data_IF_120129031038
#
_entry.id   IF_120129031038
#
_cell.length_a   1.000
_cell.length_b   1.000
_cell.length_c   1.000
_cell.angle_alpha   90.00
_cell.angle_beta   90.00
_cell.angle_gamma   90.00
#
_symmetry.space_group_name_H-M   'P 1'
#
loop_
_entity.id
_entity.type
_entity.pdbx_description
1 polymer ?
#
# COMPACT_ATOMS: atom_id res chain seq x y z
N UNK A 1 20.08 -23.99 0.83
CA UNK A 1 19.92 -23.98 2.11
C UNK A 1 18.68 -22.96 2.81
N UNK A 2 17.76 -23.06 2.76
CA UNK A 2 16.49 -21.76 2.95
C UNK A 2 17.09 -21.21 4.47
N UNK A 3 16.66 -19.81 4.81
CA UNK A 3 16.89 -19.21 6.37
C UNK A 3 15.30 -18.30 6.48
N UNK A 4 15.32 -18.43 7.17
CA UNK A 4 14.13 -17.77 8.03
C UNK A 4 14.42 -16.48 8.17
N UNK A 5 13.71 -15.48 7.59
CA UNK A 5 13.92 -13.76 8.04
C UNK A 5 12.47 -13.32 8.61
N UNK A 6 12.38 -12.90 9.79
CA UNK A 6 11.21 -11.73 10.69
C UNK A 6 11.43 -11.08 10.30
N UNK A 7 10.40 -9.93 9.26
CA UNK A 7 10.46 -8.87 9.00
C UNK A 7 9.84 -8.20 9.68
N UNK A 8 8.90 -8.84 10.90
CA UNK A 8 8.42 -7.61 11.98
C UNK A 8 7.09 -7.96 12.14
N UNK A 9 6.43 -7.36 13.06
CA UNK A 9 4.39 -7.45 12.84
C UNK A 9 4.09 -6.69 12.04
N UNK A 10 2.96 -7.12 12.14
CA UNK A 10 1.95 -6.10 10.82
C UNK A 10 0.79 -6.02 11.79
N UNK A 11 0.01 -5.11 11.67
CA UNK A 11 -1.16 -4.96 11.95
C UNK A 11 -1.80 -3.79 10.86
N UNK A 12 -3.35 -3.56 11.05
CA UNK A 12 -3.90 -3.04 9.97
C UNK A 12 -4.81 -2.14 10.89
N UNK A 13 -5.14 -0.91 10.10
CA UNK A 13 -6.06 0.36 10.37
C UNK A 13 -6.85 1.07 10.23
N UNK A 14 -8.14 0.68 9.59
CA UNK A 14 -8.95 0.80 8.96
C UNK A 14 -9.16 2.66 8.99
N UNK A 15 -9.53 2.89 7.66
CA UNK A 15 -9.35 4.56 7.86
C UNK A 15 -10.87 4.81 7.80
N UNK A 16 -11.47 5.65 8.64
CA UNK A 16 -12.65 6.48 8.77
C UNK A 16 -13.22 6.88 7.40
N UNK A 17 -14.66 6.47 6.63
CA UNK A 17 -15.53 6.95 5.79
C UNK A 17 -15.53 8.90 5.50
N UNK A 18 -14.70 9.74 6.32
CA UNK A 18 -14.74 10.60 6.49
C UNK A 18 -13.62 11.35 5.84
N UNK A 19 -14.09 12.58 4.75
CA UNK A 19 -13.23 13.09 3.70
C UNK A 19 -13.03 11.96 2.61
N UNK A 20 -13.91 11.03 2.13
CA UNK A 20 -13.45 10.34 0.83
C UNK A 20 -12.62 9.44 0.89
N UNK A 21 -12.03 9.00 1.97
CA UNK A 21 -10.88 7.90 2.05
C UNK A 21 -11.72 6.55 2.65
N UNK A 22 -13.04 6.55 2.34
CA UNK A 22 -13.76 5.31 2.33
C UNK A 22 -13.14 4.13 1.83
N UNK A 23 -13.19 3.04 2.05
CA UNK A 23 -12.60 1.65 1.62
C UNK A 23 -10.93 1.27 1.78
N UNK A 24 -10.58 2.08 1.94
CA UNK A 24 -8.53 2.23 2.79
C UNK A 24 -8.34 1.68 3.76
N UNK A 25 -7.49 1.23 4.10
CA UNK A 25 -6.60 1.12 5.27
C UNK A 25 -5.40 0.87 5.68
N UNK A 26 -4.75 1.24 6.05
CA UNK A 26 -3.12 1.01 6.42
C UNK A 26 -2.77 0.12 7.16
N UNK A 27 -1.88 -0.48 6.27
CA UNK A 27 -0.88 -1.68 6.77
C UNK A 27 0.32 -0.83 7.50
N UNK A 28 0.06 -1.39 8.65
CA UNK A 28 1.82 -0.62 9.30
C UNK A 28 2.61 -2.62 10.04
N UNK A 29 3.91 -2.24 9.05
CA UNK A 29 5.11 -3.11 9.80
C UNK A 29 5.85 -2.50 10.42
N UNK A 30 6.22 -2.83 11.62
CA UNK A 30 6.53 -2.49 12.60
C UNK A 30 7.86 -3.58 13.21
N UNK A 31 9.44 -3.05 13.69
CA UNK A 31 9.97 -4.28 13.81
C UNK A 31 10.92 -3.74 14.86
N UNK A 32 11.33 -3.57 15.98
CA UNK A 32 12.23 -3.38 16.77
C UNK A 32 13.78 -3.40 16.31
N UNK A 33 14.22 -2.09 16.50
CA UNK A 33 15.94 -2.08 16.02
C UNK A 33 16.78 -1.94 16.89
N UNK A 34 17.48 -3.35 17.83
CA UNK A 34 17.92 -3.10 19.04
C UNK A 34 19.49 -2.23 18.58
N UNK A 35 20.24 -1.62 17.82
CA UNK A 35 21.06 -0.94 17.64
C UNK A 35 21.03 0.86 17.69
N UNK A 36 19.35 1.18 17.72
CA UNK A 36 18.88 2.23 17.96
C UNK A 36 18.07 2.62 18.65
N UNK A 37 17.22 1.75 19.72
CA UNK A 37 16.87 0.99 21.03
C UNK A 37 15.25 1.97 20.27
N UNK A 38 14.87 1.88 19.24
CA UNK A 38 13.53 1.99 18.60
C UNK A 38 12.95 1.36 17.55
N UNK A 39 11.51 1.48 17.28
CA UNK A 39 10.99 0.61 16.22
C UNK A 39 11.01 1.59 15.04
N UNK A 40 11.30 0.61 14.05
CA UNK A 40 11.55 0.86 12.44
C UNK A 40 9.87 0.84 12.27
N UNK A 41 9.10 1.38 11.75
CA UNK A 41 7.76 1.97 11.35
C UNK A 41 7.85 2.31 9.70
N UNK A 42 7.04 1.10 8.84
CA UNK A 42 6.21 1.07 7.83
C UNK A 42 5.42 1.30 7.51
N UNK A 43 4.66 2.38 6.66
CA UNK A 43 3.73 1.83 6.19
C UNK A 43 3.13 1.92 5.05
N UNK A 44 1.77 1.29 4.80
CA UNK A 44 1.48 0.83 3.40
C UNK A 44 -0.22 1.23 2.92
N UNK A 45 -0.59 1.62 2.15
CA UNK A 45 -2.02 2.04 1.79
C UNK A 45 -2.57 0.86 1.28
N UNK A 46 -3.45 0.36 1.93
CA UNK A 46 -4.18 -0.89 1.07
C UNK A 46 -5.98 -0.44 0.79
N UNK A 47 -6.41 -0.65 -0.27
CA UNK A 47 -7.94 -0.54 -0.85
C UNK A 47 -8.27 -1.75 0.16
N UNK A 48 -9.36 -1.76 0.27
CA UNK A 48 -9.60 -2.92 1.45
C UNK A 48 -10.42 -3.90 0.19
N UNK A 49 -10.92 -3.52 -1.41
CA UNK A 49 -11.50 -4.52 -2.26
C UNK A 49 -10.59 -4.85 -3.34
N UNK A 50 -9.35 -4.70 -3.06
CA UNK A 50 -7.79 -4.91 -3.83
C UNK A 50 -7.17 -5.94 -2.38
N UNK A 51 -6.35 -7.08 -2.99
CA UNK A 51 -5.60 -8.06 -2.55
C UNK A 51 -3.97 -6.78 -2.71
N UNK A 52 -4.15 -6.50 -3.45
CA UNK A 52 -2.65 -5.60 -3.58
C UNK A 52 -2.03 -4.11 -2.71
N UNK A 53 -1.46 -4.40 -1.92
CA UNK A 53 -0.51 -3.51 -1.14
C UNK A 53 -0.28 -2.70 -1.71
N UNK A 54 -0.56 -0.59 -1.98
CA UNK A 54 0.05 0.26 -2.29
C UNK A 54 0.89 0.83 -1.45
N UNK A 55 2.91 0.61 -1.97
CA UNK A 55 3.50 0.64 -1.21
C UNK A 55 3.16 2.94 -0.68
N UNK A 56 3.17 3.66 -0.09
CA UNK A 56 3.24 4.82 0.23
C UNK A 56 4.62 5.35 0.24
N UNK A 57 5.19 5.54 -1.19
CA UNK A 57 6.46 5.78 -1.81
C UNK A 57 7.01 6.23 -0.49
N UNK A 58 8.40 5.34 -0.04
CA UNK A 58 8.86 5.99 1.24
C UNK A 58 9.98 7.11 0.61
N UNK A 59 9.88 7.82 0.14
CA UNK A 59 10.35 9.06 -0.06
C UNK A 59 10.67 9.68 1.24
N UNK A 60 11.95 9.42 1.89
CA UNK A 60 12.73 10.74 2.79
C UNK A 60 12.22 11.23 3.33
N UNK A 61 11.36 10.35 4.69
CA UNK A 61 11.50 9.91 5.60
C UNK A 61 11.98 8.14 6.23
N UNK A 62 13.04 8.26 6.18
CA UNK A 62 14.14 7.01 7.05
C UNK A 62 12.87 6.69 7.71
N UNK A 63 11.83 5.22 7.49
CA UNK A 63 11.14 4.66 8.33
C UNK A 63 10.92 4.86 9.40
N UNK A 64 10.11 5.87 9.91
CA UNK A 64 10.28 6.34 11.44
C UNK A 64 10.32 5.32 12.29
N UNK A 65 11.34 6.10 12.93
CA UNK A 65 12.13 5.09 14.21
C UNK A 65 11.52 5.97 15.38
N UNK A 66 10.26 5.69 15.85
CA UNK A 66 9.29 5.62 17.20
C UNK A 66 9.85 4.88 17.66
N UNK A 67 9.94 5.70 18.97
CA UNK A 67 9.92 5.12 20.41
C UNK A 67 8.72 4.20 20.72
N UNK A 68 8.94 3.69 21.93
CA UNK A 68 8.05 2.81 22.32
C UNK A 68 8.61 1.33 22.87
N UNK A 69 7.38 0.84 23.79
CA UNK A 69 8.14 -0.59 24.21
C UNK A 69 6.84 -1.27 23.67
N UNK A 70 6.88 -2.92 23.64
CA UNK A 70 6.07 -3.92 23.32
C UNK A 70 4.65 -3.07 23.55
N UNK A 71 4.45 -2.86 24.50
CA UNK A 71 3.23 -2.67 25.20
C UNK A 71 2.18 -1.62 24.66
N UNK A 72 3.36 -0.06 24.45
CA UNK A 72 3.27 1.10 23.32
C UNK A 72 2.71 1.19 22.50
N UNK A 73 3.79 0.59 21.84
CA UNK A 73 3.75 0.80 20.36
C UNK A 73 2.94 0.39 19.56
N UNK A 74 2.15 -0.22 19.73
CA UNK A 74 0.95 -0.06 18.38
C UNK A 74 -0.04 0.92 18.99
N UNK A 75 -0.59 1.67 19.85
CA UNK A 75 -1.10 2.87 20.12
C UNK A 75 -0.15 4.27 19.69
N UNK A 76 1.21 4.13 19.90
CA UNK A 76 1.71 5.18 19.00
C UNK A 76 1.55 4.84 17.71
N UNK A 77 1.63 3.81 17.32
CA UNK A 77 1.22 3.82 15.65
C UNK A 77 -0.30 3.86 15.55
N UNK A 78 -1.06 3.76 15.99
CA UNK A 78 -2.25 4.58 16.10
C UNK A 78 -2.85 6.04 15.90
N UNK A 79 -2.00 6.57 16.81
CA UNK A 79 -1.62 8.14 16.85
C UNK A 79 -0.89 8.95 15.38
N UNK A 80 -0.12 8.12 15.12
CA UNK A 80 0.78 8.32 13.84
C UNK A 80 -0.26 8.47 12.90
N UNK A 81 -0.99 7.33 12.23
CA UNK A 81 -2.24 6.93 11.22
C UNK A 81 -2.87 7.81 11.67
N UNK A 82 -3.54 7.96 12.58
CA UNK A 82 -4.96 9.40 13.22
C UNK A 82 -4.21 10.53 12.49
N UNK A 83 -3.16 11.32 12.72
CA UNK A 83 -2.64 12.88 12.93
C UNK A 83 -2.20 12.63 10.82
N UNK A 84 -2.05 11.60 10.64
CA UNK A 84 -1.66 11.80 9.12
C UNK A 84 -2.84 11.45 7.91
N UNK A 85 -4.28 10.78 8.97
CA UNK A 85 -5.70 10.94 8.57
C UNK A 85 -6.29 12.06 8.50
N UNK A 86 -5.99 13.11 9.59
CA UNK A 86 -6.84 14.48 10.28
C UNK A 86 -5.92 15.70 9.35
N UNK A 87 -4.90 15.17 8.90
CA UNK A 87 -3.80 16.21 8.19
C UNK A 87 -4.33 16.21 6.70
N UNK A 88 -4.70 15.07 5.85
CA UNK A 88 -5.27 14.60 5.00
C UNK A 88 -4.02 14.24 3.92
N UNK A 89 -3.01 14.04 4.85
CA UNK A 89 -1.48 12.89 4.26
C UNK A 89 -1.89 12.32 3.34
N UNK A 90 -2.85 10.74 3.16
CA UNK A 90 -3.01 10.03 2.79
C UNK A 90 -4.07 10.34 1.33
N UNK A 91 -4.50 11.35 1.46
CA UNK A 91 -4.82 11.84 0.03
C UNK A 91 -3.89 11.85 -1.73
N UNK A 92 -2.72 12.29 -1.05
CA UNK A 92 -1.97 12.51 -2.04
C UNK A 92 -1.24 11.05 -2.86
N UNK A 93 -1.46 9.95 -1.57
CA UNK A 93 -1.04 8.67 -2.36
C UNK A 93 -2.63 7.55 -2.21
N UNK A 94 -3.83 7.91 -2.21
CA UNK A 94 -4.83 7.69 -2.59
C UNK A 94 -5.23 8.23 -4.05
N UNK A 95 -5.07 9.53 -4.15
CA UNK A 95 -4.94 9.81 -5.48
C UNK A 95 -4.33 9.27 -6.70
N UNK A 96 -2.67 9.09 -6.23
CA UNK A 96 -1.71 8.34 -6.65
C UNK A 96 -2.22 6.71 -7.08
N UNK A 97 -2.68 6.04 -6.23
CA UNK A 97 -2.96 4.59 -6.29
C UNK A 97 -4.06 4.82 -7.48
N UNK A 98 -5.06 5.49 -7.16
CA UNK A 98 -6.53 5.48 -7.52
C UNK A 98 -5.92 5.77 -9.52
N UNK A 99 -5.07 6.79 -9.90
CA UNK A 99 -3.97 7.22 -11.32
C UNK A 99 -3.56 5.33 -11.31
N UNK A 100 -2.80 4.85 -10.95
CA UNK A 100 -2.15 3.67 -10.92
C UNK A 100 -2.95 2.67 -11.73
N UNK A 101 -4.57 2.48 -11.07
CA UNK A 101 -5.33 1.29 -11.52
C UNK A 101 -5.90 2.07 -12.54
N UNK A 102 -5.78 3.59 -12.75
CA UNK A 102 -7.14 3.68 -13.68
C UNK A 102 -5.58 3.26 -15.36
N UNK A 103 -4.91 3.45 -15.02
CA UNK A 103 -3.41 2.98 -16.01
C UNK A 103 -3.35 1.73 -16.53
N UNK A 104 -3.25 1.07 -15.26
CA UNK A 104 -3.33 -0.55 -15.53
C UNK A 104 -4.81 -0.71 -16.19
N UNK A 105 -5.97 -0.26 -16.01
CA UNK A 105 -6.94 -0.92 -16.61
C UNK A 105 -7.18 -0.31 -18.62
N UNK A 106 -6.68 1.29 -18.18
CA UNK A 106 -6.45 1.09 -19.53
C UNK A 106 -5.54 1.02 -20.49
N UNK A 107 -4.33 0.47 -20.05
CA UNK A 107 -3.36 -0.47 -20.85
C UNK A 107 -3.93 -1.86 -20.79
N UNK A 108 -4.72 -2.71 -19.82
CA UNK A 108 -5.14 -4.19 -20.51
C UNK A 108 -6.03 -3.66 -21.37
N UNK A 109 -7.23 -3.18 -21.25
CA UNK A 109 -8.11 -2.61 -22.57
C UNK A 109 -7.24 -2.91 -24.24
N UNK A 110 -6.20 -1.87 -24.27
CA UNK A 110 -5.14 -1.92 -25.41
C UNK A 110 -4.91 -3.15 -25.73
N UNK A 111 -4.28 -4.24 -24.23
CA UNK A 111 -3.62 -4.82 -24.62
C UNK A 111 -4.65 -5.88 -25.53
N UNK A 112 -5.70 -6.54 -25.10
CA UNK A 112 -6.83 -6.98 -25.17
C UNK A 112 -7.53 -7.08 -26.31
N UNK A 113 -7.41 -5.56 -26.85
CA UNK A 113 -7.97 -5.07 -28.22
C UNK A 113 -6.58 -5.69 -29.37
N UNK A 114 -5.42 -5.57 -28.82
CA UNK A 114 -4.82 -5.96 -29.66
C UNK A 114 -4.53 -8.03 -29.68
N UNK A 115 -4.76 -8.34 -28.53
CA UNK A 115 -5.13 -9.97 -28.69
C UNK A 115 -6.24 -10.39 -29.74
N UNK A 116 -7.38 -9.50 -29.50
CA UNK A 116 -8.54 -10.06 -30.76
C UNK A 116 -8.11 -9.52 -32.03
N UNK A 117 -7.89 -8.40 -32.24
CA UNK A 117 -7.02 -7.97 -33.46
C UNK A 117 -6.28 -8.71 -34.28
N UNK A 118 -5.60 -9.56 -33.20
CA UNK A 118 -4.68 -10.57 -33.72
C UNK A 118 -5.37 -11.82 -34.21
N UNK A 119 -6.11 -12.09 -33.42
CA UNK A 119 -6.89 -13.40 -33.81
C UNK A 119 -8.12 -13.42 -35.30
N UNK A 120 -8.58 -12.19 -35.07
CA UNK A 120 -9.32 -11.86 -36.26
C UNK A 120 -8.50 -12.15 -37.17
N UNK A 121 -7.79 -11.87 -37.37
CA UNK A 121 -6.48 -11.89 -38.56
C UNK A 121 -5.83 -13.41 -38.87
N UNK A 122 -5.87 -13.90 -37.99
CA UNK A 122 -5.14 -15.64 -37.83
C UNK A 122 -6.36 -16.51 -38.23
N UNK A 123 -7.43 -15.71 -38.05
CA UNK A 123 -8.75 -16.40 -38.72
C UNK A 123 -8.95 -16.11 -39.80
N UNK A 124 -8.83 -15.11 -40.47
CA UNK A 124 -9.07 -14.75 -42.09
C UNK A 124 -7.60 -15.57 -42.84
N UNK A 125 -6.47 -15.65 -42.28
CA UNK A 125 -5.85 -15.99 -43.43
C UNK A 125 -6.09 -17.32 -43.46
N UNK A 126 -7.32 -18.38 -42.68
CA UNK A 126 -7.25 -20.02 -42.68
C UNK A 126 -8.02 -20.28 -43.38
N UNK A 127 -8.85 -18.66 -43.78
CA UNK A 127 -10.07 -19.32 -44.67
C UNK A 127 -10.20 -19.05 -46.07
#
# INVERSE_FOLDING_TARGET
>A
MYQIIKEGYTIRIKLPAKCGQEGYSVKCTYKYKKAKEKYMLALWLKRDDIEEDFRIDAQEIDAQLIPGTRETIENNILRIVRHAYETGYFDRYIKRFEYTCKCFEKGNELIEQEIENKREREAADHQ
#
